data_IF_817703484642
#
_entry.id   IF_817703484642
#
_cell.length_a   1.000
_cell.length_b   1.000
_cell.length_c   1.000
_cell.angle_alpha   90.00
_cell.angle_beta   90.00
_cell.angle_gamma   90.00
#
_symmetry.space_group_name_H-M   'P 1'
#
loop_
_entity.id
_entity.type
_entity.pdbx_description
1 polymer ?
#
# COMPACT_ATOMS: atom_id res chain seq x y z
N UNK A 1 4.12 -11.49 12.42
CA UNK A 1 2.95 -11.52 11.91
C UNK A 1 2.17 -11.45 10.90
N UNK A 2 1.33 -12.07 10.49
CA UNK A 2 0.81 -12.28 9.13
C UNK A 2 -0.30 -10.74 8.98
N UNK A 3 -0.75 -10.96 8.02
CA UNK A 3 -1.63 -9.58 7.00
C UNK A 3 -2.17 -9.32 7.34
N UNK A 4 -3.36 -10.40 8.52
CA UNK A 4 -4.45 -10.40 9.13
C UNK A 4 -3.89 -10.00 10.70
N UNK A 5 -3.13 -10.32 10.88
CA UNK A 5 -2.77 -9.87 12.59
C UNK A 5 -2.35 -8.01 12.97
N UNK A 6 -1.78 -8.04 11.75
CA UNK A 6 -1.10 -6.89 11.35
C UNK A 6 -2.67 -6.19 10.94
N UNK A 7 -3.76 -5.97 10.55
CA UNK A 7 -5.07 -5.57 10.48
C UNK A 7 -5.65 -5.68 11.28
N UNK A 8 -6.15 -6.82 12.01
CA UNK A 8 -6.42 -6.59 13.46
C UNK A 8 -5.67 -5.71 14.36
N UNK A 9 -4.34 -5.48 14.37
CA UNK A 9 -3.65 -4.54 14.85
C UNK A 9 -3.63 -3.02 14.70
N UNK A 10 -3.83 -2.93 13.19
CA UNK A 10 -4.36 -1.19 12.68
C UNK A 10 -5.49 -1.19 12.99
N UNK A 11 -6.56 -1.79 13.37
CA UNK A 11 -7.87 -1.82 13.17
C UNK A 11 -8.20 -1.01 14.86
N UNK A 12 -7.03 -1.32 15.68
CA UNK A 12 -7.36 -0.99 16.95
C UNK A 12 -7.21 0.87 17.01
N UNK A 13 -6.32 1.11 15.79
CA UNK A 13 -6.44 2.79 15.99
C UNK A 13 -6.51 3.16 15.02
N UNK A 14 -7.62 2.36 14.40
CA UNK A 14 -8.41 3.31 12.82
C UNK A 14 -9.93 3.93 13.34
N UNK A 15 -9.57 5.15 13.61
CA UNK A 15 -10.68 6.25 14.50
C UNK A 15 -11.16 7.47 13.19
N UNK A 16 -11.89 7.13 12.76
CA UNK A 16 -12.79 8.02 11.81
C UNK A 16 -14.29 7.33 12.08
N UNK A 17 -15.18 8.53 11.57
CA UNK A 17 -16.68 8.54 11.71
C UNK A 17 -17.12 7.09 10.75
N UNK A 18 -18.08 6.66 11.28
CA UNK A 18 -18.59 5.58 10.66
C UNK A 18 -19.23 6.01 8.93
N UNK A 19 -19.75 6.77 9.07
CA UNK A 19 -19.84 7.23 7.37
C UNK A 19 -19.03 8.21 6.41
N UNK A 20 -18.11 8.10 7.10
CA UNK A 20 -16.56 8.30 6.04
C UNK A 20 -15.70 6.91 5.98
N UNK A 21 -16.16 5.39 6.38
CA UNK A 21 -15.89 4.09 6.14
C UNK A 21 -15.16 4.45 4.49
N UNK A 22 -13.93 4.23 4.23
CA UNK A 22 -13.52 4.06 2.91
C UNK A 22 -13.13 5.47 2.27
N UNK A 23 -13.76 6.14 2.32
CA UNK A 23 -13.45 7.75 2.03
C UNK A 23 -12.24 8.46 2.37
N UNK A 24 -12.18 8.19 3.93
CA UNK A 24 -11.30 8.77 5.08
C UNK A 24 -10.20 8.34 4.54
N UNK A 25 -10.13 7.01 4.80
CA UNK A 25 -8.82 6.09 4.90
C UNK A 25 -8.18 5.91 3.21
N UNK A 26 -9.11 6.16 1.75
CA UNK A 26 -8.33 6.40 0.53
C UNK A 26 -7.95 8.08 0.38
N UNK A 27 -8.55 8.64 1.24
CA UNK A 27 -7.99 10.06 1.32
C UNK A 27 -6.26 10.19 1.52
N UNK A 28 -6.18 9.24 2.90
CA UNK A 28 -5.20 9.17 3.63
C UNK A 28 -4.09 8.45 2.47
N UNK A 29 -4.35 7.12 2.26
CA UNK A 29 -4.12 6.39 1.27
C UNK A 29 -3.30 7.55 0.29
N UNK A 30 -3.83 8.09 -0.41
CA UNK A 30 -3.11 9.15 -1.74
C UNK A 30 -2.52 10.05 -1.37
N UNK A 31 -2.91 10.39 0.69
CA UNK A 31 -1.62 11.44 1.04
C UNK A 31 -0.33 10.38 0.87
N UNK A 32 -0.38 9.10 1.71
CA UNK A 32 0.71 8.68 1.99
C UNK A 32 0.91 7.75 0.76
N UNK A 33 0.74 7.86 0.01
CA UNK A 33 1.58 7.59 -1.44
C UNK A 33 2.28 9.10 -2.28
N UNK A 34 1.23 9.75 -1.85
CA UNK A 34 2.52 10.92 -2.44
C UNK A 34 3.18 11.43 -1.09
N UNK A 35 3.70 11.28 -0.58
CA UNK A 35 4.55 11.14 0.59
C UNK A 35 5.63 10.03 0.35
N UNK A 36 5.63 9.12 -0.15
CA UNK A 36 5.93 7.93 -0.57
C UNK A 36 7.17 8.74 -2.03
N UNK A 37 6.46 9.44 -2.90
CA UNK A 37 6.25 9.75 -4.02
C UNK A 37 7.46 10.88 -3.60
N UNK A 38 7.43 11.86 -2.84
CA UNK A 38 8.01 13.11 -2.74
C UNK A 38 9.10 12.73 -2.06
N UNK A 39 9.55 11.66 -1.18
CA UNK A 39 10.89 11.26 -0.81
C UNK A 39 11.57 10.52 -1.79
N UNK A 40 11.59 9.95 -2.51
CA UNK A 40 11.77 9.05 -3.73
C UNK A 40 12.09 10.40 -4.54
N UNK A 41 11.42 11.14 -4.62
CA UNK A 41 11.75 12.54 -5.56
C UNK A 41 12.69 13.55 -4.88
N UNK A 42 12.79 13.39 -3.49
CA UNK A 42 14.43 13.84 -2.99
C UNK A 42 15.44 13.38 -3.22
N UNK A 43 15.25 12.14 -3.06
CA UNK A 43 16.90 11.51 -3.37
C UNK A 43 17.16 11.62 -4.63
N UNK A 44 16.46 10.99 -5.45
CA UNK A 44 16.47 11.13 -6.82
C UNK A 44 17.35 12.86 -7.23
N UNK A 45 16.50 14.27 -6.98
CA UNK A 45 17.15 15.40 -6.70
C UNK A 45 18.64 15.80 -5.93
N UNK A 46 18.51 15.44 -4.48
CA UNK A 46 19.47 15.68 -3.59
C UNK A 46 20.74 14.82 -3.62
N UNK A 47 20.24 13.54 -3.56
CA UNK A 47 21.24 12.71 -3.13
C UNK A 47 21.68 11.72 -4.47
N UNK A 48 21.64 12.43 -5.91
CA UNK A 48 22.14 11.68 -6.98
C UNK A 48 21.27 10.05 -7.31
N UNK A 49 20.32 10.06 -7.10
CA UNK A 49 20.13 8.92 -6.80
C UNK A 49 20.27 7.84 -5.61
N UNK A 50 21.06 8.09 -4.65
CA UNK A 50 21.66 7.49 -3.92
C UNK A 50 20.79 7.42 -2.75
N UNK A 51 20.05 6.11 -2.63
CA UNK A 51 19.35 5.72 -1.46
C UNK A 51 20.33 5.24 -0.08
N UNK A 52 20.63 6.54 1.03
CA UNK A 52 21.01 6.88 2.49
C UNK A 52 20.24 5.89 3.07
N UNK A 53 20.66 5.17 4.15
CA UNK A 53 19.96 3.97 5.30
C UNK A 53 18.80 5.07 5.82
N UNK A 54 19.39 6.62 5.98
CA UNK A 54 18.15 7.62 6.67
C UNK A 54 17.12 7.70 5.80
N UNK A 55 17.37 8.11 4.40
CA UNK A 55 16.06 7.86 3.53
C UNK A 55 15.43 7.10 3.18
N UNK A 56 16.09 5.35 3.05
CA UNK A 56 15.34 4.22 3.01
C UNK A 56 14.49 4.16 4.51
N UNK A 57 14.84 4.73 5.76
CA UNK A 57 13.87 4.51 7.03
C UNK A 57 12.64 5.43 6.98
N UNK A 58 13.17 6.61 5.80
CA UNK A 58 12.13 7.75 6.18
C UNK A 58 10.76 7.06 4.88
N UNK A 59 11.57 6.42 4.05
CA UNK A 59 10.27 5.85 2.89
C UNK A 59 9.65 5.05 3.34
N UNK A 60 10.20 3.81 3.97
CA UNK A 60 9.57 1.93 4.68
C UNK A 60 8.58 2.97 5.50
N UNK A 61 8.74 4.49 6.50
CA UNK A 61 7.76 4.70 7.06
C UNK A 61 6.86 5.18 6.67
N UNK A 62 6.60 6.07 5.18
CA UNK A 62 5.31 6.34 4.54
C UNK A 62 4.71 5.45 3.97
N UNK A 63 5.43 3.93 3.50
CA UNK A 63 5.11 2.73 3.30
C UNK A 63 4.22 2.08 4.23
N UNK A 64 4.75 1.99 5.75
CA UNK A 64 3.74 1.70 6.56
C UNK A 64 2.58 2.17 6.47
N UNK A 65 2.30 3.64 6.36
CA UNK A 65 1.29 4.19 6.77
C UNK A 65 0.17 4.00 5.03
N UNK A 66 1.30 3.58 4.17
CA UNK A 66 -0.29 3.39 2.88
C UNK A 66 -0.59 1.55 2.91
N UNK A 67 0.70 1.35 3.51
CA UNK A 67 0.38 -0.51 4.38
C UNK A 67 -1.11 -0.23 5.63
N UNK A 68 -0.96 0.60 5.98
CA UNK A 68 -2.44 0.84 7.36
C UNK A 68 -3.68 1.14 6.62
N UNK A 69 -3.32 2.23 5.95
CA UNK A 69 -5.08 2.70 4.82
C UNK A 69 -5.43 1.53 3.84
N UNK A 70 -4.19 0.92 3.51
CA UNK A 70 -5.10 -0.48 2.76
C UNK A 70 -5.41 -1.16 3.69
N UNK A 71 -4.94 -1.82 5.05
CA UNK A 71 -5.63 -2.62 5.57
C UNK A 71 -7.00 -1.96 6.48
N UNK A 72 -6.97 -0.31 6.80
CA UNK A 72 -8.47 -0.28 6.78
C UNK A 72 -9.38 0.07 5.91
N UNK A 73 -8.68 -0.17 4.70
CA UNK A 73 -9.78 -0.02 3.26
C UNK A 73 -10.67 -1.44 3.25
N UNK A 74 -9.48 -2.23 3.61
CA UNK A 74 -9.80 -3.82 3.33
C UNK A 74 -10.62 -4.34 4.16
N UNK A 75 -10.59 -3.96 5.81
CA UNK A 75 -11.21 -3.98 6.90
C UNK A 75 -12.86 -3.74 6.83
N UNK A 76 -12.41 -2.75 6.18
CA UNK A 76 -13.93 -1.15 5.81
C UNK A 76 -14.54 -2.38 4.79
N UNK A 77 -14.13 -2.64 4.01
CA UNK A 77 -15.05 -3.61 2.83
C UNK A 77 -15.17 -5.21 3.11
N UNK A 78 -14.76 -5.99 4.87
CA UNK A 78 -14.92 -6.74 4.99
C UNK A 78 -14.13 -7.90 3.79
N UNK A 79 -13.03 -7.77 3.44
CA UNK A 79 -11.94 -8.24 3.24
C UNK A 79 -10.69 -8.74 4.18
N UNK A 80 -10.38 -9.54 4.18
CA UNK A 80 -9.31 -10.00 4.87
C UNK A 80 -7.85 -9.34 4.21
N UNK A 81 -7.01 -8.81 4.84
CA UNK A 81 -5.71 -8.29 4.22
C UNK A 81 -4.84 -9.37 3.59
N UNK A 82 -4.81 -10.47 4.12
CA UNK A 82 -3.98 -11.70 3.46
C UNK A 82 -4.76 -12.22 2.03
N UNK A 83 -6.25 -12.21 2.08
CA UNK A 83 -6.91 -12.56 0.87
C UNK A 83 -6.99 -11.91 -0.04
N UNK A 84 -6.86 -9.95 -0.07
CA UNK A 84 -6.36 -9.19 -1.09
C UNK A 84 -4.45 -9.62 -1.55
N UNK A 85 -4.07 -10.08 -0.72
CA UNK A 85 -2.65 -10.24 -1.10
C UNK A 85 -2.46 -11.34 -1.66
N UNK A 86 -3.42 -12.59 -1.49
CA UNK A 86 -3.41 -13.99 -2.35
C UNK A 86 -3.98 -13.63 -3.73
N UNK A 87 -5.05 -12.79 -3.88
CA UNK A 87 -5.52 -12.75 -4.80
C UNK A 87 -4.63 -11.79 -5.97
N UNK A 88 -3.80 -10.72 -5.75
CA UNK A 88 -3.27 -10.13 -6.48
C UNK A 88 -1.87 -11.25 -6.93
N UNK A 89 -1.27 -12.15 -6.11
CA UNK A 89 -0.45 -13.06 -6.42
C UNK A 89 -0.31 -14.01 -7.53
N UNK A 90 -2.08 -14.27 -7.17
CA UNK A 90 -2.58 -15.36 -7.95
C UNK A 90 -2.87 -14.68 -9.42
N UNK A 91 -2.98 -13.52 -9.50
CA UNK A 91 -3.27 -12.43 -10.74
C UNK A 91 -2.06 -12.15 -11.17
N UNK A 92 -0.97 -12.17 -10.45
CA UNK A 92 0.37 -11.98 -11.28
C UNK A 92 0.75 -13.32 -12.08
N UNK A 93 1.03 -14.12 -10.97
CA UNK A 93 1.53 -15.48 -11.26
C UNK A 93 0.77 -15.77 -12.69
N UNK A 94 -0.79 -16.16 -12.86
CA UNK A 94 -1.52 -15.96 -13.68
C UNK A 94 -1.21 -15.32 -15.34
N UNK A 95 -0.88 -13.70 -15.17
CA UNK A 95 -0.25 -13.09 -15.95
C UNK A 95 0.91 -13.80 -16.51
N UNK A 96 1.74 -13.96 -15.74
CA UNK A 96 2.94 -14.41 -16.46
C UNK A 96 3.23 -15.59 -16.77
N UNK A 97 2.15 -16.53 -16.32
CA UNK A 97 2.47 -17.78 -17.73
C UNK A 97 2.00 -17.82 -18.50
N UNK A 98 0.92 -16.45 -18.92
CA UNK A 98 0.44 -16.17 -20.53
C UNK A 98 1.29 -15.03 -20.79
N UNK A 99 2.28 -15.32 -20.14
CA UNK A 99 3.19 -14.15 -21.26
C UNK A 99 2.83 -12.72 -21.23
N UNK A 100 1.97 -12.71 -20.17
CA UNK A 100 0.83 -10.98 -20.13
C UNK A 100 1.85 -9.87 -19.99
N UNK A 101 2.68 -10.34 -19.08
CA UNK A 101 3.33 -9.05 -17.69
C UNK A 101 3.79 -7.71 -18.48
N UNK A 102 4.05 -7.70 -19.68
CA UNK A 102 4.72 -6.51 -20.58
C UNK A 102 3.38 -5.87 -21.39
N UNK A 103 2.89 -4.89 -21.02
CA UNK A 103 1.98 -4.11 -21.99
C UNK A 103 0.17 -3.96 -21.43
N UNK A 104 0.19 -2.87 -21.97
CA UNK A 104 -1.32 -2.25 -21.44
C UNK A 104 -2.71 -3.03 -21.10
N UNK A 105 -3.38 -2.63 -20.38
CA UNK A 105 -4.81 -2.87 -19.66
C UNK A 105 -5.23 -3.92 -18.53
N UNK A 106 -6.57 -3.48 -17.99
CA UNK A 106 -6.54 -3.90 -16.51
C UNK A 106 -6.87 -4.81 -16.52
N UNK A 107 -7.61 -5.31 -17.69
CA UNK A 107 -7.81 -6.75 -17.74
C UNK A 107 -6.31 -8.05 -18.59
N UNK A 108 -5.26 -7.65 -17.59
CA UNK A 108 -4.18 -8.84 -17.95
C UNK A 108 -3.86 -9.95 -17.20
#
# INVERSE_FOLDING_TARGET
>A
MTLNEYQAAAAKTAVYPENMKTVYPLIGLAGETGEVAEKIKKVLRDHHGVFTPESKEAIAKELGDVLWYLAAIAGDLGFALDDIARLNLDKIASRKERGRIHGSGDER
#
